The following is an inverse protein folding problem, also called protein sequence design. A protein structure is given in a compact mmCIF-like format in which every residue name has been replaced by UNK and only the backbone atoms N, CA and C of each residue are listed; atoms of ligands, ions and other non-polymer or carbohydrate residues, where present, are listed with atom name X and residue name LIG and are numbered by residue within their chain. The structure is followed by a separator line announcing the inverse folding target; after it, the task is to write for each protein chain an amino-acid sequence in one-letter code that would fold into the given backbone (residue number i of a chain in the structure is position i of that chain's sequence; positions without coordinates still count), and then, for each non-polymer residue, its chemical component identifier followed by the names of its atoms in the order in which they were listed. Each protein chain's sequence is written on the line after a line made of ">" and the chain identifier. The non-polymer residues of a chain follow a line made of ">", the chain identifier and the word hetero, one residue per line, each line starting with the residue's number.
data_IF_041327524550
#
_entry.id   IF_041327524550
#
_cell.length_a   1.000
_cell.length_b   1.000
_cell.length_c   1.000
_cell.angle_alpha   90.00
_cell.angle_beta   90.00
_cell.angle_gamma   90.00
#
_symmetry.space_group_name_H-M   'P 1'
#
loop_
_entity.id
_entity.type
_entity.pdbx_description
1 polymer ?
#
# COMPACT_ATOMS: atom_id res chain seq x y z
N UNK A 1 3.92 -1.68 -1.39
CA UNK A 1 2.47 -2.52 -0.14
C UNK A 1 3.52 -3.19 0.49
N UNK A 2 3.92 -3.02 1.53
CA UNK A 2 4.69 -3.70 2.91
C UNK A 2 4.35 -4.85 3.53
N UNK A 3 5.08 -5.85 3.80
CA UNK A 3 4.50 -7.01 4.16
C UNK A 3 5.85 -7.67 5.29
N UNK A 4 4.72 -8.14 6.41
CA UNK A 4 6.05 -9.14 7.24
C UNK A 4 6.19 -11.08 6.30
N UNK A 5 7.19 -10.97 6.85
CA UNK A 5 8.34 -12.37 6.07
C UNK A 5 6.75 -13.68 6.03
N UNK A 6 6.54 -13.58 7.77
CA UNK A 6 5.80 -14.49 7.61
C UNK A 6 3.70 -14.35 6.59
N UNK A 7 3.34 -13.60 6.31
CA UNK A 7 2.42 -12.51 5.95
C UNK A 7 2.90 -12.97 4.06
N UNK A 8 3.63 -12.47 3.80
CA UNK A 8 4.58 -12.82 2.72
C UNK A 8 4.69 -14.26 1.98
N UNK A 9 5.38 -14.86 2.68
CA UNK A 9 5.15 -16.37 2.55
C UNK A 9 3.92 -17.10 2.62
N UNK A 10 3.06 -16.97 3.29
CA UNK A 10 2.00 -17.40 2.62
C UNK A 10 1.29 -16.73 1.71
N UNK A 11 1.62 -15.83 1.25
CA UNK A 11 0.81 -15.39 -0.48
C UNK A 11 1.18 -16.24 -1.10
N UNK A 12 2.67 -16.38 -1.32
CA UNK A 12 3.58 -16.63 -1.97
C UNK A 12 3.42 -18.08 -2.37
N UNK A 13 3.01 -19.06 -1.25
CA UNK A 13 3.16 -20.16 -1.38
C UNK A 13 2.17 -20.92 -2.42
N UNK A 14 2.49 -22.41 -2.98
CA UNK A 14 1.85 -22.82 -3.40
C UNK A 14 -0.09 -23.19 -3.55
N UNK A 15 -0.64 -22.73 -4.03
CA UNK A 15 -1.88 -22.77 -3.78
C UNK A 15 -2.13 -21.54 -2.49
N UNK A 16 -1.64 -20.84 -2.74
CA UNK A 16 -1.07 -19.93 -1.20
C UNK A 16 -2.63 -18.72 -1.55
N UNK A 17 -3.59 -18.39 -0.51
CA UNK A 17 -4.35 -17.53 -0.37
C UNK A 17 -4.44 -16.11 -1.55
N UNK A 18 -5.79 -15.71 -1.92
CA UNK A 18 -5.31 -14.09 -2.50
C UNK A 18 -5.00 -13.29 -1.29
N UNK A 19 -4.51 -12.50 -1.72
CA UNK A 19 -4.23 -11.44 -0.55
C UNK A 19 -5.56 -10.46 -0.55
N UNK A 20 -6.25 -10.43 0.84
CA UNK A 20 -7.53 -10.17 0.88
C UNK A 20 -7.52 -8.78 1.45
N UNK A 21 -8.57 -8.15 1.18
CA UNK A 21 -8.87 -6.37 2.28
C UNK A 21 -8.31 -6.58 3.62
N UNK A 22 -8.07 -5.86 4.04
CA UNK A 22 -8.29 -5.69 5.61
C UNK A 22 -9.99 -6.34 6.70
N UNK A 23 -10.63 -6.03 6.10
CA UNK A 23 -12.07 -5.97 6.44
C UNK A 23 -12.87 -7.26 5.80
N UNK A 24 -11.81 -7.99 4.82
CA UNK A 24 -12.13 -8.90 4.36
C UNK A 24 -11.45 -10.26 5.88
N UNK A 25 -10.24 -9.97 6.13
CA UNK A 25 -9.20 -10.77 6.97
C UNK A 25 -10.34 -10.69 8.39
N UNK A 26 -10.61 -9.41 8.71
CA UNK A 26 -11.04 -9.42 10.04
C UNK A 26 -12.67 -9.96 10.07
N UNK A 27 -13.26 -9.81 8.67
CA UNK A 27 -14.61 -10.76 9.14
C UNK A 27 -14.11 -12.49 9.12
N UNK A 28 -12.87 -12.60 8.39
CA UNK A 28 -12.77 -14.04 8.33
C UNK A 28 -12.60 -14.68 9.49
N UNK A 29 -11.85 -13.91 10.46
CA UNK A 29 -10.51 -14.50 11.61
C UNK A 29 -9.31 -14.25 11.04
N UNK A 30 -9.14 -14.25 9.86
CA UNK A 30 -7.63 -14.53 9.77
C UNK A 30 -6.81 -13.24 10.06
N UNK A 31 -7.17 -12.03 10.49
CA UNK A 31 -6.53 -11.11 11.80
C UNK A 31 -7.70 -10.64 12.80
N UNK A 32 -7.04 -10.27 13.47
CA UNK A 32 -7.57 -9.45 15.08
C UNK A 32 -7.14 -7.97 14.63
N UNK A 33 -8.09 -7.04 14.20
CA UNK A 33 -7.84 -5.43 14.79
C UNK A 33 -7.31 -5.49 16.06
N UNK A 34 -6.26 -4.22 15.90
CA UNK A 34 -5.61 -3.72 17.05
C UNK A 34 -6.47 -3.12 17.67
N UNK A 35 -5.99 -2.94 19.07
CA UNK A 35 -6.60 -1.99 19.87
C UNK A 35 -6.03 -0.53 19.70
N UNK A 36 -6.18 0.17 18.42
CA UNK A 36 -5.83 1.74 18.43
C UNK A 36 -6.72 2.25 17.64
N UNK A 37 -6.27 3.77 17.53
CA UNK A 37 -7.25 4.90 16.87
C UNK A 37 -7.13 4.23 15.84
N UNK A 38 -6.61 3.78 14.85
CA UNK A 38 -6.61 3.95 13.32
C UNK A 38 -7.50 2.92 13.10
N UNK A 39 -7.33 1.60 13.76
CA UNK A 39 -8.13 0.43 13.21
C UNK A 39 -9.54 0.43 14.04
N UNK A 40 -10.27 1.16 15.02
CA UNK A 40 -11.37 1.81 15.86
C UNK A 40 -11.52 2.39 14.27
N UNK A 41 -11.06 3.41 13.71
CA UNK A 41 -11.73 4.43 12.95
C UNK A 41 -12.03 4.53 11.89
N UNK A 42 -11.42 3.28 11.36
CA UNK A 42 -11.04 2.72 9.80
C UNK A 42 -12.21 2.77 9.13
N UNK A 43 -12.98 1.93 9.56
CA UNK A 43 -14.27 1.52 8.94
C UNK A 43 -15.25 2.79 7.96
N UNK A 44 -15.23 3.57 9.44
CA UNK A 44 -16.07 5.04 9.19
C UNK A 44 -15.22 5.96 8.57
N UNK A 45 -13.64 6.05 8.31
CA UNK A 45 -12.77 6.95 7.54
C UNK A 45 -12.73 6.50 5.90
N UNK A 46 -12.82 4.90 5.92
CA UNK A 46 -12.24 4.47 4.23
C UNK A 46 -13.88 4.58 4.08
N UNK A 47 -14.84 4.54 4.45
CA UNK A 47 -16.48 4.45 4.12
C UNK A 47 -16.81 5.65 3.49
N UNK A 48 -16.31 7.16 4.30
CA UNK A 48 -16.97 8.37 3.88
C UNK A 48 -15.91 8.38 2.84
N UNK A 49 -14.91 8.30 2.29
CA UNK A 49 -15.04 8.69 0.87
C UNK A 49 -14.54 7.65 -0.08
N UNK A 50 -15.06 6.01 0.17
CA UNK A 50 -15.45 5.70 -0.55
C UNK A 50 -16.30 4.41 -0.04
N UNK A 51 -17.99 5.12 -0.26
CA UNK A 51 -18.77 5.11 0.53
C UNK A 51 -19.50 3.46 -0.62
N UNK A 52 -20.12 2.33 0.18
CA UNK A 52 -20.46 1.59 -0.55
C UNK A 52 -19.30 0.37 -1.38
N UNK A 53 -18.21 0.33 -1.47
CA UNK A 53 -17.34 -0.55 -1.47
C UNK A 53 -15.83 -0.80 -0.85
N UNK A 54 -15.70 0.79 0.43
CA UNK A 54 -14.55 0.36 0.88
C UNK A 54 -13.51 -0.79 1.56
N UNK A 55 -14.92 -1.80 1.89
CA UNK A 55 -14.13 -3.52 2.20
C UNK A 55 -13.99 -4.13 0.92
N UNK A 56 -13.82 -3.50 -0.25
CA UNK A 56 -12.93 -3.95 -0.95
C UNK A 56 -11.93 -4.13 -1.98
N UNK A 57 -11.42 -2.77 -0.92
CA UNK A 57 -10.33 -1.88 -1.12
C UNK A 57 -8.64 -2.83 -0.82
N UNK A 58 -8.03 -2.71 -1.56
CA UNK A 58 -6.55 -3.33 -0.94
C UNK A 58 -5.96 -1.58 -0.88
N UNK A 59 -5.19 -1.19 0.01
CA UNK A 59 -4.29 -0.07 0.30
C UNK A 59 -2.62 -0.69 -0.33
N UNK A 60 -2.64 0.34 -0.38
CA UNK A 60 -0.76 0.78 -0.48
C UNK A 60 -0.17 1.88 -1.19
N UNK A 61 1.22 2.05 -0.93
CA UNK A 61 1.70 3.56 -1.63
C UNK A 61 2.17 3.76 -2.86
N UNK A 62 1.75 4.85 -3.11
CA UNK A 62 2.71 5.03 -4.61
C UNK A 62 3.98 5.41 -4.39
N UNK A 63 4.55 4.27 -5.09
CA UNK A 63 6.73 4.67 -4.61
C UNK A 63 7.04 4.40 -6.05
N UNK A 64 8.13 5.22 -6.03
CA UNK A 64 9.60 5.15 -7.35
C UNK A 64 10.59 4.23 -7.16
N UNK A 65 11.25 4.24 -5.67
CA UNK A 65 12.06 3.46 -5.10
C UNK A 65 11.92 2.07 -4.90
N UNK A 66 10.85 1.89 -4.96
CA UNK A 66 10.36 -0.20 -4.48
C UNK A 66 10.35 -0.04 -2.98
N UNK A 67 10.61 1.27 -1.98
CA UNK A 67 10.82 0.67 -0.75
C UNK A 67 9.72 0.77 -0.17
N UNK A 68 8.15 1.56 -0.54
CA UNK A 68 7.38 1.23 -0.01
C UNK A 68 7.11 1.88 1.34
N UNK A 69 6.65 1.80 2.32
CA UNK A 69 6.13 2.03 3.69
C UNK A 69 6.55 1.23 5.17
N UNK A 70 7.79 1.57 5.42
CA UNK A 70 8.55 0.40 6.77
C UNK A 70 7.55 0.06 7.64
N UNK A 71 6.86 0.93 8.37
CA UNK A 71 5.49 0.84 8.89
C UNK A 71 4.57 -0.32 8.76
N UNK A 72 4.03 -0.53 7.52
CA UNK A 72 3.36 -1.61 7.24
C UNK A 72 4.56 -3.41 7.28
N UNK A 73 5.40 -3.26 7.14
CA UNK A 73 6.46 -4.20 7.33
C UNK A 73 8.41 -3.93 6.63
N UNK A 74 9.01 -4.82 6.55
CA UNK A 74 9.94 -5.03 6.11
C UNK A 74 9.99 -5.53 4.64
N UNK A 75 9.50 -6.19 3.97
CA UNK A 75 8.91 -6.32 2.76
C UNK A 75 8.61 -5.81 2.05
N UNK A 76 8.41 -4.43 1.05
CA UNK A 76 7.71 -4.23 0.09
C UNK A 76 7.77 -4.87 -1.12
N UNK A 77 6.68 -5.27 -1.60
CA UNK A 77 5.73 -5.88 -2.70
C UNK A 77 5.53 -4.44 -3.63
N UNK A 78 6.16 -5.10 -4.98
CA UNK A 78 5.74 -4.53 -6.26
C UNK A 78 4.44 -4.94 -6.98
N UNK A 79 3.59 -4.75 -7.17
CA UNK A 79 2.70 -4.94 -8.23
C UNK A 79 2.65 -4.61 -10.12
N UNK A 80 2.70 -5.94 -10.61
CA UNK A 80 2.53 -5.74 -11.96
C UNK A 80 1.71 -4.46 -12.65
N UNK A 81 1.69 -3.15 -13.13
CA UNK A 81 0.65 -2.30 -13.38
C UNK A 81 0.00 -3.04 -14.40
N UNK A 82 0.44 -3.88 -15.26
CA UNK A 82 -0.90 -4.51 -16.37
C UNK A 82 -1.90 -5.37 -15.82
N UNK A 83 -1.70 -5.63 -14.20
CA UNK A 83 -2.34 -6.74 -13.54
C UNK A 83 -3.50 -5.95 -12.45
N UNK A 84 -3.50 -4.76 -12.35
CA UNK A 84 -3.79 -3.72 -11.28
C UNK A 84 -4.64 -2.32 -11.67
N UNK A 85 -4.11 -1.80 -13.08
CA UNK A 85 -4.19 -0.24 -13.21
C UNK A 85 -5.65 -0.39 -13.83
N UNK A 86 -6.72 -1.46 -14.45
CA UNK A 86 -7.90 -1.20 -14.33
C UNK A 86 -8.70 -1.26 -13.71
N UNK A 87 -8.17 -1.57 -12.36
CA UNK A 87 -8.99 -1.47 -11.51
C UNK A 87 -8.37 -0.92 -9.87
N UNK A 88 -7.82 -0.16 -9.93
CA UNK A 88 -6.64 1.19 -9.24
C UNK A 88 -6.97 2.57 -9.48
N UNK A 89 -7.18 2.81 -8.05
CA UNK A 89 -7.25 4.63 -8.14
C UNK A 89 -6.11 5.16 -7.31
N UNK A 90 -5.66 6.14 -7.68
CA UNK A 90 -4.69 6.80 -6.58
C UNK A 90 -5.65 7.65 -5.63
N UNK A 91 -6.03 8.30 -4.28
CA UNK A 91 -6.17 9.03 -3.85
C UNK A 91 -5.25 9.71 -3.11
N UNK A 92 -5.42 11.45 -2.62
CA UNK A 92 -4.18 12.25 -2.39
C UNK A 92 -3.38 11.74 -1.13
N UNK A 93 -4.07 10.85 -0.23
CA UNK A 93 -3.32 10.85 1.20
C UNK A 93 -4.35 9.86 2.31
N UNK A 94 -4.01 9.74 3.25
CA UNK A 94 -4.73 8.45 4.30
C UNK A 94 -6.01 9.34 4.39
N UNK A 95 -7.53 8.20 4.27
CA UNK A 95 -8.32 9.01 4.39
C UNK A 95 -9.03 9.11 6.04
N UNK A 96 -8.02 9.00 7.08
CA UNK A 96 -8.61 9.59 8.47
C UNK A 96 -8.06 11.08 8.52
N UNK A 97 -6.71 11.17 7.84
CA UNK A 97 -6.17 12.48 7.38
C UNK A 97 -6.49 13.29 6.99
N UNK A 98 -7.50 12.94 5.76
CA UNK A 98 -8.54 13.50 4.67
C UNK A 98 -9.63 14.15 5.12
N UNK A 99 -10.26 12.98 5.71
CA UNK A 99 -11.60 13.68 6.55
C UNK A 99 -11.23 14.44 7.08
N UNK A 100 -10.57 14.56 8.01
CA UNK A 100 -10.30 15.56 9.21
C UNK A 100 -9.38 16.90 8.40
N UNK A 101 -8.52 16.88 7.83
CA UNK A 101 -8.23 17.99 7.02
C UNK A 101 -9.31 18.60 6.20
N UNK A 102 -10.15 17.95 5.54
CA UNK A 102 -11.25 18.48 4.32
C UNK A 102 -12.58 18.98 5.44
N UNK A 103 -12.62 18.29 6.95
CA UNK A 103 -14.15 18.22 7.17
C UNK A 103 -14.98 17.57 6.15
N UNK A 104 -15.11 16.48 5.86
CA UNK A 104 -15.57 15.46 5.23
C UNK A 104 -15.96 14.16 6.76
N UNK A 105 -17.31 15.10 5.70
CA UNK A 105 -18.14 13.78 7.47
C UNK A 105 -18.66 12.55 6.79
N UNK A 106 -19.53 12.30 7.11
CA UNK A 106 -20.57 10.34 6.90
C UNK A 106 -21.70 11.24 6.03
N UNK A 107 -22.00 10.77 4.75
CA UNK A 107 -23.12 11.42 4.18
C UNK A 107 -22.62 12.26 2.74
N UNK A 108 -21.67 12.99 3.25
CA UNK A 108 -20.77 14.16 2.53
C UNK A 108 -20.09 13.66 0.92
N UNK A 109 -20.30 14.43 0.14
CA UNK A 109 -19.36 13.72 -1.56
C UNK A 109 -18.32 14.40 -0.98
N UNK A 110 -17.04 13.14 -0.98
CA UNK A 110 -15.47 13.75 -1.70
C UNK A 110 -15.58 14.47 -2.56
N UNK A 111 -14.46 15.78 -2.28
CA UNK A 111 -14.20 17.15 -2.63
C UNK A 111 -13.40 16.26 -4.15
N UNK A 112 -14.45 16.91 -5.12
CA UNK A 112 -13.36 16.92 -6.61
C UNK A 112 -11.99 17.23 -6.37
N UNK A 113 -11.18 16.60 -7.40
CA UNK A 113 -9.30 16.69 -7.20
C UNK A 113 -8.47 16.19 -6.67
N UNK A 114 -9.07 15.10 -5.72
CA UNK A 114 -8.33 14.51 -5.02
C UNK A 114 -8.45 12.98 -5.13
N UNK A 115 -8.79 12.42 -6.40
CA UNK A 115 -8.92 11.51 -6.85
C UNK A 115 -8.26 11.05 -8.41
N UNK A 116 -7.47 10.15 -8.95
CA UNK A 116 -7.27 9.88 -10.01
C UNK A 116 -7.48 8.49 -10.48
N UNK A 117 -7.98 7.88 -11.74
CA UNK A 117 -7.92 7.07 -11.98
C UNK A 117 -6.51 6.45 -11.96
N UNK A 118 -5.52 5.36 -12.32
CA UNK A 118 -4.20 4.74 -12.27
C UNK A 118 -3.60 5.63 -13.59
N UNK A 119 -4.56 5.87 -14.45
CA UNK A 119 -3.59 6.46 -15.86
C UNK A 119 -3.26 7.98 -15.49
N UNK A 120 -4.03 8.64 -14.86
CA UNK A 120 -4.23 10.06 -14.46
C UNK A 120 -3.62 10.20 -12.72
N UNK A 121 -2.41 8.75 -12.37
CA UNK A 121 -1.79 9.25 -11.18
C UNK A 121 -0.70 10.00 -10.93
N UNK A 122 -0.22 10.74 -12.27
CA UNK A 122 1.25 11.21 -12.27
C UNK A 122 0.42 12.61 -12.34
N UNK A 123 -0.63 13.22 -12.66
CA UNK A 123 -1.29 14.34 -12.34
C UNK A 123 -1.80 14.83 -11.04
N UNK A 124 -2.27 13.58 -10.36
CA UNK A 124 -2.51 13.74 -8.87
C UNK A 124 -1.44 13.97 -8.47
N UNK A 125 -0.87 13.25 -8.10
CA UNK A 125 0.76 13.65 -7.49
C UNK A 125 1.82 14.69 -7.91
N UNK A 126 1.72 15.24 -8.75
CA UNK A 126 2.20 16.46 -9.52
C UNK A 126 1.37 17.54 -8.36
N UNK A 127 0.11 17.75 -8.73
CA UNK A 127 -0.68 18.62 -8.52
C UNK A 127 -0.47 18.39 -6.51
N UNK A 128 -0.23 17.34 -5.95
CA UNK A 128 -0.72 17.62 -4.48
C UNK A 128 0.98 17.80 -4.30
N UNK A 129 2.36 17.86 -5.01
CA UNK A 129 3.69 17.87 -4.50
C UNK A 129 3.82 19.32 -5.28
N UNK A 130 3.30 19.88 -5.88
CA UNK A 130 3.62 21.25 -6.50
C UNK A 130 4.41 22.49 -5.69
N UNK A 131 4.12 22.63 -4.25
CA UNK A 131 4.89 23.28 -3.57
C UNK A 131 5.93 22.31 -2.96
N UNK A 132 6.04 21.56 -3.55
CA UNK A 132 7.39 20.93 -2.98
C UNK A 132 8.61 20.40 -4.36
N UNK A 133 8.35 20.81 -4.94
CA UNK A 133 8.96 20.50 -6.42
C UNK A 133 9.28 21.91 -6.68
N UNK A 134 10.73 22.03 -7.26
CA UNK A 134 10.90 23.60 -7.15
C UNK A 134 12.70 23.02 -8.51
N UNK A 135 13.20 24.35 -9.60
CA UNK A 135 13.92 24.43 -10.35
C UNK A 135 15.32 23.39 -10.18
N UNK A 136 15.28 23.73 -8.68
CA UNK A 136 17.02 23.09 -8.02
C UNK A 136 16.77 21.10 -8.01
N UNK A 137 15.05 20.50 -8.12
CA UNK A 137 14.93 19.45 -7.39
C UNK A 137 15.44 18.53 -8.90
N UNK A 138 15.95 17.18 -8.46
CA UNK A 138 16.53 16.28 -9.13
C UNK A 138 15.33 14.88 -9.31
N UNK A 139 15.68 14.38 -10.49
CA UNK A 139 15.55 12.60 -10.54
C UNK A 139 15.76 11.83 -9.34
N UNK A 140 16.80 12.49 -8.23
CA UNK A 140 16.86 11.11 -7.29
C UNK A 140 16.37 12.01 -5.78
N UNK A 141 15.25 12.72 -6.25
CA UNK A 141 14.45 13.50 -4.73
C UNK A 141 13.10 13.13 -4.66
N UNK A 142 12.32 12.50 -6.28
CA UNK A 142 11.65 12.77 -6.53
C UNK A 142 10.37 11.23 -5.37
N UNK A 143 12.02 10.23 -5.08
CA UNK A 143 10.96 9.18 -4.39
C UNK A 143 10.80 9.77 -2.85
N UNK A 144 11.79 10.73 -2.23
CA UNK A 144 11.40 11.20 -0.93
C UNK A 144 10.56 12.14 -0.86
N UNK A 145 10.24 13.01 -2.14
CA UNK A 145 9.42 13.96 -2.18
C UNK A 145 7.67 13.37 -2.28
N UNK A 146 7.74 12.07 -3.04
CA UNK A 146 6.76 11.42 -3.13
C UNK A 146 5.95 10.84 -1.71
N UNK A 147 6.74 9.80 -0.91
CA UNK A 147 6.38 9.50 0.10
C UNK A 147 7.19 9.88 1.44
N UNK A 148 6.99 10.18 2.37
CA UNK A 148 7.15 10.68 3.39
C UNK A 148 6.92 9.64 4.63
N UNK A 149 7.60 9.37 5.24
CA UNK A 149 7.57 8.72 6.77
C UNK A 149 7.43 9.93 7.94
N UNK A 150 6.64 9.79 8.73
CA UNK A 150 6.60 10.71 9.91
C UNK A 150 7.54 9.62 10.96
N UNK A 151 8.66 9.96 11.35
CA UNK A 151 9.10 9.05 12.19
C UNK A 151 8.82 8.59 13.51
N UNK A 152 7.89 9.63 14.03
CA UNK A 152 7.45 9.74 15.34
C UNK A 152 5.89 8.77 15.74
N UNK A 153 4.92 9.48 14.09
CA UNK A 153 3.27 8.49 14.13
C UNK A 153 3.49 8.10 12.71
N UNK A 154 3.25 7.05 12.89
CA UNK A 154 3.35 5.94 11.19
C UNK A 154 1.91 6.40 10.87
N UNK A 155 1.16 6.85 11.18
CA UNK A 155 -0.79 6.75 10.20
C UNK A 155 -0.38 8.84 9.94
N UNK A 156 0.66 9.58 10.41
CA UNK A 156 0.51 10.33 9.92
C UNK A 156 1.12 10.84 8.44
N UNK A 157 1.96 9.63 8.04
CA UNK A 157 2.74 9.38 6.96
C UNK A 157 1.95 10.00 5.56
N UNK A 158 3.15 10.98 4.92
CA UNK A 158 2.74 11.92 3.75
C UNK A 158 2.99 11.03 2.46
N UNK A 159 2.08 10.45 1.96
CA UNK A 159 2.03 9.94 0.59
C UNK A 159 0.94 9.87 0.21
N UNK A 160 1.14 9.34 -1.56
CA UNK A 160 -0.17 9.35 -2.51
C UNK A 160 -0.60 7.53 -2.21
N UNK A 161 -1.72 7.66 -1.37
CA UNK A 161 -2.34 6.54 -1.47
C UNK A 161 -2.96 5.68 -3.19
N UNK A 162 -2.97 4.28 -2.82
CA UNK A 162 -3.35 3.55 -4.04
C UNK A 162 -4.51 2.81 -3.56
N UNK A 163 -5.31 2.78 -4.06
CA UNK A 163 -6.59 1.72 -3.50
C UNK A 163 -6.57 0.78 -4.83
N UNK A 164 -6.46 0.45 -4.83
CA UNK A 164 -7.23 -1.25 -5.51
C UNK A 164 -8.35 -1.96 -5.50
N UNK A 165 -8.98 -2.42 -5.66
CA UNK A 165 -10.20 -3.04 -5.69
C UNK A 165 -10.34 -4.50 -5.96
N UNK A 166 -10.82 -5.11 -5.38
CA UNK A 166 -10.83 -6.91 -4.78
C UNK A 166 -9.22 -7.49 -4.78
N UNK A 167 -9.43 -8.73 -4.67
CA UNK A 167 -8.14 -9.25 -3.96
C UNK A 167 -7.28 -9.46 -4.39
N UNK A 168 -5.56 -9.12 -4.31
CA UNK A 168 -4.73 -9.90 -5.17
C UNK A 168 -4.15 -11.28 -5.33
N UNK A 169 -4.08 -11.98 -6.21
CA UNK A 169 -3.44 -13.28 -6.49
C UNK A 169 -1.54 -12.98 -6.32
N UNK A 170 -1.07 -13.78 -6.19
CA UNK A 170 0.48 -14.23 -6.25
C UNK A 170 1.30 -13.88 -7.97
N UNK A 171 0.27 -14.09 -8.83
CA UNK A 171 0.82 -13.33 -9.75
C UNK A 171 1.08 -11.91 -10.42
N UNK A 172 0.18 -11.10 -9.36
CA UNK A 172 0.17 -9.78 -9.37
C UNK A 172 1.89 -9.25 -8.57
N UNK A 173 2.28 -10.05 -8.28
CA UNK A 173 3.64 -9.76 -7.77
C UNK A 173 4.49 -9.57 -8.86
N UNK A 174 5.18 -8.38 -9.26
CA UNK A 174 6.30 -8.05 -10.02
C UNK A 174 7.41 -8.14 -9.24
N UNK A 175 7.87 -7.31 -7.99
CA UNK A 175 9.25 -7.16 -7.66
C UNK A 175 8.82 -7.29 -5.83
N UNK A 176 9.55 -7.77 -5.07
CA UNK A 176 9.97 -7.88 -3.57
C UNK A 176 11.65 -7.07 -2.93
N UNK A 177 11.22 -6.37 -2.61
CA UNK A 177 12.71 -5.65 -1.40
C UNK A 177 12.52 -5.45 -0.07
N UNK A 178 13.69 -5.97 0.14
CA UNK A 178 13.53 -6.30 1.94
C UNK A 178 14.51 -6.66 2.43
N UNK A 179 15.14 -6.73 3.83
CA UNK A 179 16.52 -7.41 4.34
C UNK A 179 16.24 -8.82 4.52
N UNK A 180 17.87 -8.95 4.40
CA UNK A 180 18.06 -10.24 4.91
C UNK A 180 17.91 -10.77 6.38
N UNK A 181 16.91 -11.85 7.01
CA UNK A 181 16.28 -12.30 7.99
C UNK A 181 17.66 -12.53 8.83
N UNK A 182 17.53 -11.67 10.29
CA UNK A 182 18.75 -11.68 11.21
C UNK A 182 18.59 -13.37 11.86
N UNK A 183 17.62 -13.80 11.32
CA UNK A 183 17.71 -15.57 12.17
C UNK A 183 17.59 -16.59 11.65
N UNK A 184 17.94 -18.29 11.52
CA UNK A 184 18.28 -18.86 10.56
C UNK A 184 16.92 -19.22 10.54
N UNK A 185 15.89 -19.55 11.10
CA UNK A 185 14.77 -20.00 10.94
C UNK A 185 14.29 -19.14 9.77
N UNK A 186 13.92 -17.86 10.32
CA UNK A 186 13.48 -16.56 8.92
C UNK A 186 14.14 -17.10 7.96
N UNK A 187 15.55 -17.07 7.73
CA UNK A 187 16.27 -16.87 6.41
C UNK A 187 16.20 -18.58 5.56
N UNK A 188 15.36 -19.30 6.37
CA UNK A 188 15.16 -20.72 5.63
C UNK A 188 13.98 -20.15 4.69
N UNK A 189 12.84 -19.43 5.40
CA UNK A 189 11.40 -19.32 5.18
C UNK A 189 11.92 -18.10 3.88
N UNK A 190 12.76 -17.40 4.13
CA UNK A 190 12.77 -16.34 2.43
C UNK A 190 13.72 -16.83 1.91
N UNK A 191 14.49 -17.78 1.44
CA UNK A 191 15.00 -18.63 0.54
C UNK A 191 13.80 -19.52 0.22
N UNK A 192 12.50 -19.77 0.55
CA UNK A 192 11.77 -20.46 0.25
C UNK A 192 10.63 -19.43 -0.32
N UNK A 193 10.67 -18.25 -0.10
CA UNK A 193 10.07 -16.88 -0.81
C UNK A 193 10.63 -16.72 -2.16
N UNK A 194 12.11 -16.60 -2.06
CA UNK A 194 12.59 -16.64 -3.05
C UNK A 194 12.60 -17.53 -4.43
N UNK A 195 12.78 -18.79 -3.81
CA UNK A 195 12.39 -19.94 -4.78
C UNK A 195 10.56 -19.41 -5.26
N UNK A 196 10.02 -19.44 -4.61
CA UNK A 196 8.32 -19.11 -5.50
C UNK A 196 8.21 -18.17 -6.23
N UNK A 197 8.62 -16.39 -5.57
CA UNK A 197 9.13 -15.55 -6.09
C UNK A 197 9.82 -15.84 -7.74
N UNK A 198 10.99 -16.72 -8.05
CA UNK A 198 11.12 -17.33 -9.17
C UNK A 198 10.11 -17.95 -9.95
N UNK A 199 9.57 -18.85 -9.54
CA UNK A 199 8.47 -19.90 -9.79
C UNK A 199 7.77 -18.97 -10.56
N UNK A 200 7.23 -17.87 -10.27
CA UNK A 200 6.07 -16.66 -10.36
C UNK A 200 6.68 -15.36 -11.70
N UNK A 201 7.76 -15.71 -11.81
CA UNK A 201 8.53 -14.57 -12.52
C UNK A 201 8.42 -12.95 -11.84
N UNK A 202 8.87 -13.05 -10.26
CA UNK A 202 8.92 -11.91 -9.88
C UNK A 202 10.53 -11.97 -9.23
N UNK A 203 11.36 -10.57 -9.51
CA UNK A 203 12.28 -10.64 -8.75
C UNK A 203 12.49 -10.11 -7.54
N UNK A 204 13.89 -10.04 -6.96
CA UNK A 204 13.62 -9.44 -5.40
C UNK A 204 15.04 -8.86 -5.20
N UNK A 205 14.96 -7.90 -4.21
CA UNK A 205 16.07 -7.17 -3.86
C UNK A 205 16.82 -7.57 -2.89
N UNK A 206 17.30 -7.89 -1.95
CA UNK A 206 18.08 -7.88 -0.84
C UNK A 206 18.78 -6.28 -0.05
N UNK A 207 18.30 -5.87 1.25
CA UNK A 207 18.69 -4.35 1.91
C UNK A 207 19.11 -4.59 3.09
#
# INVERSE_FOLDING_TARGET
>A
MNRWLGTLSSWVAEGGPLLTTFHSQVRSGARIPQDNKWDEQRTSAENTINPGYFDNLSFSALCLNGRGMPHYGDYSVTLKTSLISSRSSVFEENPFLFNRRHAVYSGDKCPPGYRASWANRSKLAASKLASKINGATTNGDFPAILLQEDTTNAGEDDFVEVHTYGPLHQLTIQHVKGPVPPRRADRALWNQVKRRLRSLGASWDEV
#
